data_IF_613884342810
#
_entry.id   IF_613884342810
#
_cell.length_a   1.000
_cell.length_b   1.000
_cell.length_c   1.000
_cell.angle_alpha   90.00
_cell.angle_beta   90.00
_cell.angle_gamma   90.00
#
_symmetry.space_group_name_H-M   'P 1'
#
loop_
_entity.id
_entity.type
_entity.pdbx_description
1 polymer ?
#
# COMPACT_ATOMS: atom_id res chain seq x y z
N UNK A 1 -17.62 -5.65 13.64
CA UNK A 1 -19.20 -5.43 14.03
C UNK A 1 -18.95 -4.15 12.29
N UNK A 2 -19.65 -4.56 11.64
CA UNK A 2 -19.91 -4.05 10.48
C UNK A 2 -21.11 -3.05 10.12
N UNK A 3 -21.32 -2.09 10.23
CA UNK A 3 -22.20 -0.88 9.81
C UNK A 3 -22.40 -0.44 8.78
N UNK A 4 -23.41 -0.79 7.82
CA UNK A 4 -23.48 -0.34 6.64
C UNK A 4 -24.85 0.61 6.17
N UNK A 5 -25.19 1.24 5.61
CA UNK A 5 -26.44 1.80 4.91
C UNK A 5 -26.54 2.66 3.86
N UNK A 6 -27.39 2.11 2.53
CA UNK A 6 -27.03 2.59 1.46
C UNK A 6 -28.30 3.73 1.37
N UNK A 7 -27.49 4.50 0.08
CA UNK A 7 -28.14 5.74 0.02
C UNK A 7 -29.84 5.80 -0.20
N UNK A 8 -30.34 4.97 -0.69
CA UNK A 8 -31.91 4.34 -1.15
C UNK A 8 -32.60 4.05 -0.15
N UNK A 9 -31.61 3.74 1.22
CA UNK A 9 -32.69 3.11 2.34
C UNK A 9 -32.88 4.03 3.69
N UNK A 10 -33.72 4.54 4.06
CA UNK A 10 -33.98 4.90 5.66
C UNK A 10 -32.96 4.67 6.65
N UNK A 11 -33.45 3.26 7.07
CA UNK A 11 -32.15 2.77 7.67
C UNK A 11 -31.01 1.93 7.90
N UNK A 12 -30.05 1.94 8.71
CA UNK A 12 -28.73 1.39 7.97
C UNK A 12 -28.48 -0.17 9.11
N UNK A 13 -27.72 -1.04 8.97
CA UNK A 13 -27.82 -2.31 9.70
C UNK A 13 -26.47 -2.70 10.44
N UNK A 14 -26.47 -2.73 11.11
CA UNK A 14 -25.52 -3.50 11.93
C UNK A 14 -25.14 -4.85 12.03
N UNK A 15 -24.33 -5.29 11.59
CA UNK A 15 -23.94 -6.87 11.30
C UNK A 15 -22.85 -7.37 12.92
N UNK A 16 -22.97 -7.93 13.75
CA UNK A 16 -22.31 -8.11 15.10
C UNK A 16 -21.93 -9.77 15.20
N UNK A 17 -20.75 -10.14 14.80
CA UNK A 17 -19.52 -11.24 14.33
C UNK A 17 -19.54 -11.54 15.97
N UNK A 18 -20.09 -12.21 16.87
CA UNK A 18 -19.38 -13.15 18.22
C UNK A 18 -19.00 -14.25 18.04
N UNK A 19 -17.69 -14.61 18.34
CA UNK A 19 -17.79 -16.33 18.08
C UNK A 19 -17.75 -16.74 19.25
N UNK A 20 -18.27 -18.05 19.14
CA UNK A 20 -18.62 -18.37 20.86
C UNK A 20 -17.52 -19.24 21.01
N UNK A 21 -16.52 -19.75 22.14
CA UNK A 21 -15.44 -20.55 22.70
C UNK A 21 -15.54 -22.46 22.33
N UNK A 22 -16.78 -22.69 21.66
CA UNK A 22 -16.68 -23.86 21.24
C UNK A 22 -16.03 -24.45 19.88
N UNK A 23 -15.49 -24.94 19.13
CA UNK A 23 -14.43 -25.10 18.11
C UNK A 23 -15.20 -26.09 16.90
N UNK A 24 -16.63 -26.00 16.82
CA UNK A 24 -17.43 -26.31 15.71
C UNK A 24 -18.49 -25.66 15.35
N UNK A 25 -18.98 -24.64 16.21
CA UNK A 25 -20.39 -23.48 15.76
C UNK A 25 -20.07 -23.23 14.68
N UNK A 26 -21.21 -23.05 13.51
CA UNK A 26 -21.33 -21.82 12.48
C UNK A 26 -21.40 -21.01 13.30
N UNK A 27 -20.92 -19.43 12.68
CA UNK A 27 -20.93 -18.21 13.88
C UNK A 27 -21.66 -17.65 12.82
N UNK A 28 -23.56 -17.44 13.41
CA UNK A 28 -24.47 -16.83 13.08
C UNK A 28 -24.39 -15.38 12.89
N UNK A 29 -24.12 -14.91 12.23
CA UNK A 29 -24.16 -13.40 11.84
C UNK A 29 -25.47 -12.30 12.79
N UNK A 30 -25.72 -11.88 13.74
CA UNK A 30 -26.49 -11.49 14.19
C UNK A 30 -26.62 -10.09 13.90
N UNK A 31 -27.78 -9.86 12.71
CA UNK A 31 -28.54 -8.44 12.00
C UNK A 31 -29.03 -7.72 12.88
N UNK A 32 -28.75 -6.23 12.99
CA UNK A 32 -30.01 -5.58 13.90
C UNK A 32 -29.65 -3.95 13.26
N UNK A 33 -31.28 -3.52 12.98
CA UNK A 33 -31.38 -1.91 12.59
C UNK A 33 -30.11 -1.21 13.55
N UNK A 34 -29.65 -0.05 12.95
CA UNK A 34 -28.77 1.05 13.20
C UNK A 34 -29.35 2.14 12.76
N UNK A 35 -29.13 2.79 13.52
CA UNK A 35 -28.38 4.43 13.32
C UNK A 35 -26.73 4.45 12.23
N UNK A 36 -27.17 5.41 11.18
CA UNK A 36 -25.77 4.99 10.41
C UNK A 36 -26.12 6.10 9.17
N UNK A 37 -24.77 6.74 9.22
CA UNK A 37 -24.57 7.89 7.65
C UNK A 37 -24.62 6.90 6.76
N UNK A 38 -24.76 7.38 5.56
CA UNK A 38 -24.43 6.55 4.37
C UNK A 38 -22.88 5.90 3.73
N UNK A 39 -22.70 4.85 3.39
CA UNK A 39 -21.45 4.05 3.49
C UNK A 39 -21.20 3.20 4.41
N UNK A 40 -20.16 2.61 4.68
CA UNK A 40 -19.92 1.51 5.49
C UNK A 40 -18.84 1.87 6.86
N UNK A 41 -19.05 1.67 7.66
CA UNK A 41 -17.62 1.48 8.79
C UNK A 41 -17.84 0.25 9.47
N UNK A 42 -16.37 -0.24 9.34
CA UNK A 42 -15.95 -1.52 10.28
C UNK A 42 -15.09 -1.61 11.50
N UNK A 43 -16.13 -1.86 12.44
CA UNK A 43 -14.83 -1.59 14.07
C UNK A 43 -14.60 -2.80 13.98
N UNK A 44 -13.02 -3.27 14.08
CA UNK A 44 -12.60 -4.21 14.45
C UNK A 44 -12.02 -3.84 16.19
N UNK A 45 -12.01 -4.79 17.39
CA UNK A 45 -11.94 -4.90 18.29
C UNK A 45 -11.15 -6.18 19.39
N UNK A 46 -10.50 -6.39 19.48
CA UNK A 46 -9.49 -7.38 20.43
C UNK A 46 -9.03 -8.27 19.17
N UNK A 47 -8.37 -7.87 17.96
CA UNK A 47 -8.02 -8.30 17.06
C UNK A 47 -6.51 -9.63 17.78
N UNK A 48 -7.22 -10.92 17.13
CA UNK A 48 -6.58 -12.14 17.86
C UNK A 48 -6.62 -12.83 19.29
N UNK A 49 -7.67 -12.20 20.08
CA UNK A 49 -7.71 -12.41 21.11
C UNK A 49 -8.06 -13.69 21.71
N UNK A 50 -8.92 -14.57 20.60
CA UNK A 50 -9.54 -16.50 20.43
C UNK A 50 -8.79 -17.18 19.95
N UNK A 51 -6.98 -16.28 19.29
CA UNK A 51 -6.01 -17.27 18.88
C UNK A 51 -4.55 -16.60 19.32
N UNK A 52 -4.50 -17.31 20.49
CA UNK A 52 -3.57 -16.85 21.73
C UNK A 52 -2.23 -17.14 20.77
N UNK A 53 -1.79 -17.96 19.81
CA UNK A 53 -0.60 -18.44 18.72
C UNK A 53 -0.27 -17.11 18.10
N UNK A 54 -1.39 -16.52 17.31
CA UNK A 54 -1.51 -15.22 16.75
C UNK A 54 -1.07 -14.37 17.61
N UNK A 55 -1.33 -14.10 18.28
CA UNK A 55 -1.79 -12.93 19.58
C UNK A 55 -0.06 -12.50 19.97
N UNK A 56 0.56 -13.59 20.05
CA UNK A 56 2.11 -13.93 20.64
C UNK A 56 3.12 -13.41 19.09
N UNK A 57 2.61 -12.98 18.07
CA UNK A 57 2.97 -12.58 16.81
C UNK A 57 3.25 -11.05 16.51
N UNK A 58 2.07 -10.48 17.40
CA UNK A 58 1.82 -9.52 17.89
C UNK A 58 3.32 -8.98 18.32
N UNK A 59 3.62 -7.33 17.32
CA UNK A 59 4.88 -6.99 17.79
C UNK A 59 4.68 -5.36 18.45
N UNK A 60 5.45 -4.83 19.00
CA UNK A 60 4.95 -3.28 19.56
C UNK A 60 3.96 -2.87 19.11
N UNK A 61 3.10 -1.72 19.81
CA UNK A 61 2.25 -0.78 18.94
C UNK A 61 2.68 0.38 17.84
N UNK A 62 4.16 0.73 18.42
CA UNK A 62 4.67 1.17 17.63
C UNK A 62 5.09 0.74 16.50
N UNK A 63 5.43 -0.45 16.12
CA UNK A 63 5.83 -1.57 15.17
C UNK A 63 4.60 -1.75 14.00
N UNK A 64 3.49 -2.28 14.65
CA UNK A 64 2.12 -2.48 14.01
C UNK A 64 1.72 -1.75 13.72
N UNK A 65 1.68 0.05 14.40
CA UNK A 65 1.64 1.12 13.77
C UNK A 65 2.14 1.71 12.79
N UNK A 66 3.69 1.21 12.20
CA UNK A 66 4.24 1.55 11.53
C UNK A 66 4.09 0.65 10.35
N UNK A 67 3.37 -0.60 10.21
CA UNK A 67 2.97 -1.55 8.94
C UNK A 67 1.88 -0.42 8.87
N UNK A 68 0.91 -0.38 9.62
CA UNK A 68 -0.58 0.41 9.10
C UNK A 68 -0.15 1.40 8.32
N UNK A 69 0.98 2.39 8.37
CA UNK A 69 1.39 3.35 7.27
C UNK A 69 1.82 2.80 6.33
N UNK A 70 2.34 1.98 6.25
CA UNK A 70 3.32 1.35 5.31
C UNK A 70 2.59 0.60 4.23
N UNK A 71 0.80 0.58 4.48
CA UNK A 71 -0.01 0.48 3.75
C UNK A 71 -0.97 1.13 3.31
N UNK A 72 -1.26 2.18 4.27
CA UNK A 72 -2.57 3.60 4.43
C UNK A 72 -1.47 4.15 3.19
N UNK A 73 -0.18 4.79 3.08
CA UNK A 73 0.66 5.79 2.64
C UNK A 73 0.34 5.54 0.86
N UNK A 74 0.73 4.35 0.60
CA UNK A 74 0.52 3.66 -0.79
C UNK A 74 -1.00 4.18 -1.33
N UNK A 75 -1.92 3.50 -0.38
CA UNK A 75 -3.25 3.75 -0.68
C UNK A 75 -3.61 4.87 -0.85
N UNK A 76 -3.16 6.01 -0.04
CA UNK A 76 -3.77 7.47 0.24
C UNK A 76 -3.20 7.83 -0.93
N UNK A 77 -2.08 7.38 -1.66
CA UNK A 77 -1.13 8.27 -3.17
C UNK A 77 -1.44 8.57 -4.34
N UNK A 78 -2.18 7.12 -4.01
CA UNK A 78 -2.75 6.77 -5.43
C UNK A 78 -4.41 7.07 -5.87
N UNK A 79 -4.79 7.29 -4.86
CA UNK A 79 -6.17 7.93 -4.70
C UNK A 79 -6.27 9.83 -4.49
N UNK A 80 -5.43 10.75 -4.82
CA UNK A 80 -5.93 12.07 -4.57
C UNK A 80 -7.43 12.42 -4.86
N UNK A 81 -8.27 11.90 -5.43
CA UNK A 81 -9.65 12.08 -5.73
C UNK A 81 -10.48 11.85 -4.12
N UNK A 82 -10.11 10.99 -4.05
CA UNK A 82 -10.12 10.55 -2.08
C UNK A 82 -9.87 11.40 -1.24
N UNK A 83 -10.92 11.62 -0.12
CA UNK A 83 -10.53 11.80 1.47
C UNK A 83 -9.62 11.02 2.21
N UNK A 84 -8.72 10.98 3.13
CA UNK A 84 -7.75 10.26 3.86
C UNK A 84 -7.95 11.14 5.16
N UNK A 85 -8.47 10.14 6.32
CA UNK A 85 -8.06 10.56 7.78
C UNK A 85 -7.48 9.59 8.40
N UNK A 86 -6.13 8.91 8.80
CA UNK A 86 -6.34 8.37 9.92
C UNK A 86 -5.39 8.94 11.03
N UNK A 87 -6.53 8.63 12.21
CA UNK A 87 -6.13 8.84 13.74
C UNK A 87 -5.53 8.08 14.14
N UNK A 88 -5.03 7.93 15.25
CA UNK A 88 -4.14 7.05 15.95
C UNK A 88 -3.78 7.63 17.14
N UNK A 89 -4.53 6.92 18.47
CA UNK A 89 -4.63 7.17 20.14
C UNK A 89 -5.25 8.70 19.96
N UNK A 90 -6.44 8.69 19.05
CA UNK A 90 -7.07 10.21 19.64
C UNK A 90 -6.56 11.47 18.67
N UNK A 91 -5.34 11.08 18.11
CA UNK A 91 -4.37 12.37 17.62
C UNK A 91 -4.91 12.00 16.13
N UNK A 92 -4.89 13.23 15.21
CA UNK A 92 -4.79 13.18 13.74
C UNK A 92 -3.54 12.92 13.65
N UNK A 93 -3.40 11.54 12.81
CA UNK A 93 -1.96 11.56 12.50
C UNK A 93 -1.87 12.30 10.63
N UNK A 94 -2.84 11.74 9.76
CA UNK A 94 -2.85 12.36 8.47
C UNK A 94 -4.26 12.67 8.11
N UNK A 95 -4.30 13.75 7.61
CA UNK A 95 -5.60 14.48 7.44
C UNK A 95 -5.53 14.83 5.93
N UNK A 96 -5.99 14.60 4.65
CA UNK A 96 -5.83 14.49 2.91
C UNK A 96 -6.83 14.73 2.51
N UNK A 97 -7.08 15.82 1.46
CA UNK A 97 -8.28 16.26 1.05
C UNK A 97 -8.44 15.68 -0.16
N UNK A 98 -9.84 15.63 -0.24
CA UNK A 98 -10.08 15.06 -1.66
C UNK A 98 -9.90 16.18 -2.70
N UNK A 99 -9.40 15.89 -4.26
CA UNK A 99 -9.27 16.61 -5.27
C UNK A 99 -8.16 17.33 -5.74
N UNK A 100 -6.77 16.98 -4.83
CA UNK A 100 -5.61 17.46 -4.95
C UNK A 100 -5.02 16.61 -6.00
N UNK A 101 -3.84 17.03 -6.80
CA UNK A 101 -3.21 16.50 -7.91
C UNK A 101 -2.51 15.38 -7.15
N UNK A 102 -2.17 14.42 -8.66
CA UNK A 102 -1.30 13.07 -7.63
C UNK A 102 0.53 13.79 -7.10
N UNK A 103 0.98 15.07 -8.00
CA UNK A 103 1.66 15.79 -7.32
C UNK A 103 1.61 16.39 -5.79
N UNK A 104 0.26 16.84 -5.87
CA UNK A 104 0.16 17.37 -4.31
C UNK A 104 0.26 16.01 -3.09
N UNK A 105 -0.39 15.12 -3.24
CA UNK A 105 -1.20 14.00 -2.65
C UNK A 105 0.47 13.83 -2.38
N UNK A 106 1.83 13.14 -2.66
CA UNK A 106 2.96 12.94 -2.49
C UNK A 106 3.56 14.31 -1.59
N UNK A 107 3.21 15.03 -2.17
CA UNK A 107 4.15 16.39 -1.16
C UNK A 107 3.44 16.57 0.02
N UNK A 108 2.34 16.32 0.50
CA UNK A 108 1.74 15.91 1.68
C UNK A 108 2.04 14.62 2.61
N UNK A 109 2.04 13.58 1.71
CA UNK A 109 2.25 12.65 2.14
C UNK A 109 3.97 12.48 2.84
N UNK A 110 4.50 12.53 1.63
CA UNK A 110 6.00 12.71 2.18
C UNK A 110 7.07 13.87 2.28
N UNK A 111 6.94 15.06 2.66
CA UNK A 111 6.89 15.90 2.83
C UNK A 111 7.48 16.75 1.93
N UNK A 112 6.84 18.50 2.03
CA UNK A 112 7.36 19.79 0.77
C UNK A 112 9.04 19.39 0.17
N UNK A 113 9.64 19.44 1.52
CA UNK A 113 11.16 19.23 0.99
C UNK A 113 11.63 18.15 0.04
N UNK A 114 11.15 16.59 1.26
CA UNK A 114 11.13 15.54 -0.17
C UNK A 114 10.90 15.44 -1.24
N UNK A 115 9.79 16.03 -1.59
CA UNK A 115 9.13 16.08 -2.77
C UNK A 115 9.98 17.23 -3.63
N UNK A 116 10.87 18.18 -3.23
CA UNK A 116 11.41 19.44 -3.94
C UNK A 116 12.53 18.25 -4.59
N UNK A 117 13.17 17.48 -4.57
CA UNK A 117 13.72 16.35 -4.90
C UNK A 117 13.73 15.60 -6.25
N UNK A 118 12.78 15.57 -6.10
CA UNK A 118 11.48 14.50 -7.00
C UNK A 118 11.96 15.15 -8.40
N UNK A 119 11.99 14.06 -9.55
CA UNK A 119 12.19 14.51 -11.08
C UNK A 119 11.14 14.11 -11.41
N UNK A 120 10.14 14.19 -12.42
CA UNK A 120 9.37 14.07 -12.89
C UNK A 120 9.88 12.97 -13.60
N UNK A 121 9.01 11.62 -14.08
CA UNK A 121 9.84 10.45 -15.05
C UNK A 121 8.37 10.30 -15.95
N UNK A 122 8.71 10.13 -17.56
CA UNK A 122 7.70 9.89 -18.44
C UNK A 122 8.24 8.98 -19.36
N UNK A 123 7.77 7.60 -19.49
CA UNK A 123 8.55 6.95 -20.26
C UNK A 123 7.12 6.57 -20.81
N UNK A 124 7.01 6.39 -22.22
CA UNK A 124 6.04 5.53 -23.16
C UNK A 124 6.23 4.83 -24.19
N UNK A 125 6.00 4.06 -24.58
CA UNK A 125 5.78 2.53 -25.56
C UNK A 125 4.37 2.12 -26.28
N UNK A 126 4.19 1.72 -27.10
CA UNK A 126 2.88 0.73 -27.73
C UNK A 126 2.39 -0.03 -26.76
N UNK A 127 2.86 -0.60 -25.57
CA UNK A 127 2.66 -1.65 -25.10
C UNK A 127 2.28 -1.30 -23.68
N UNK A 128 3.00 -0.29 -22.63
CA UNK A 128 3.13 0.09 -21.83
C UNK A 128 3.39 1.86 -21.44
N UNK A 129 2.65 2.79 -20.77
CA UNK A 129 3.30 3.76 -19.98
C UNK A 129 3.98 3.87 -18.54
N UNK A 130 5.02 4.50 -18.60
CA UNK A 130 5.52 4.69 -17.45
C UNK A 130 5.46 6.23 -16.98
N UNK A 131 4.51 6.46 -16.01
CA UNK A 131 4.63 8.46 -15.57
C UNK A 131 4.92 8.01 -13.18
N UNK A 132 5.74 8.86 -13.39
CA UNK A 132 6.38 8.71 -11.83
C UNK A 132 7.63 10.13 -11.24
N UNK A 133 7.57 9.54 -10.48
CA UNK A 133 8.74 10.23 -9.86
C UNK A 133 9.72 10.01 -9.13
N UNK A 134 10.92 9.89 -9.46
CA UNK A 134 12.35 9.60 -8.94
C UNK A 134 12.95 10.79 -7.83
N UNK A 135 13.95 10.23 -6.65
CA UNK A 135 14.38 10.90 -6.36
C UNK A 135 15.98 11.34 -7.16
N UNK A 136 16.57 12.24 -7.44
CA UNK A 136 18.38 12.62 -8.14
C UNK A 136 19.13 11.62 -7.19
N UNK A 137 19.96 11.64 -8.14
CA UNK A 137 21.13 10.49 -7.43
C UNK A 137 21.80 11.44 -5.66
N UNK A 138 21.90 12.55 -5.98
CA UNK A 138 22.38 13.22 -4.64
C UNK A 138 21.70 12.96 -4.06
N UNK A 139 20.41 13.04 -3.83
CA UNK A 139 19.40 12.45 -2.41
C UNK A 139 19.21 11.31 -2.30
N UNK A 140 19.88 10.35 -2.78
CA UNK A 140 19.54 8.79 -2.22
C UNK A 140 20.25 8.70 -1.09
N UNK A 141 19.02 7.99 -0.50
CA UNK A 141 19.26 7.15 1.16
C UNK A 141 19.75 5.89 1.31
N UNK A 142 20.58 5.59 2.64
CA UNK A 142 20.81 3.98 2.25
C UNK A 142 19.47 3.62 2.65
N UNK A 143 18.04 4.01 3.32
CA UNK A 143 16.93 3.11 3.53
C UNK A 143 16.25 3.28 2.77
N UNK A 144 15.16 2.13 2.23
CA UNK A 144 14.42 2.20 1.26
C UNK A 144 12.69 3.06 1.43
N UNK A 145 12.80 4.17 2.03
CA UNK A 145 11.73 4.15 2.79
C UNK A 145 10.48 4.84 1.86
N UNK A 146 11.12 5.01 0.82
CA UNK A 146 9.99 5.77 -0.20
C UNK A 146 10.03 4.97 -1.69
N UNK A 147 10.33 3.96 -1.54
CA UNK A 147 10.04 3.42 -2.69
C UNK A 147 8.44 2.66 -3.22
N UNK A 148 7.67 3.04 -3.86
CA UNK A 148 6.16 2.52 -3.89
C UNK A 148 6.23 2.88 -5.75
N UNK A 149 6.18 1.21 -5.76
CA UNK A 149 5.57 0.94 -7.37
C UNK A 149 4.17 0.41 -7.73
N UNK A 150 3.44 1.25 -8.13
CA UNK A 150 2.18 1.16 -8.67
C UNK A 150 1.24 0.88 -10.39
N UNK A 151 1.00 -0.63 -10.46
CA UNK A 151 0.65 -1.24 -11.46
C UNK A 151 -0.93 -1.16 -11.29
N UNK A 152 -1.37 -0.81 -12.49
CA UNK A 152 -3.22 -0.06 -12.89
C UNK A 152 -3.67 0.14 -11.38
N UNK A 153 -3.36 1.25 -10.45
CA UNK A 153 -3.67 1.61 -9.23
C UNK A 153 -3.19 0.74 -8.05
N UNK A 154 -2.41 -0.52 -8.44
CA UNK A 154 -2.47 -1.29 -6.75
C UNK A 154 -0.83 -1.16 -6.90
N UNK A 155 -0.64 -0.99 -5.08
CA UNK A 155 0.68 -1.13 -5.16
C UNK A 155 1.04 -2.43 -4.80
N UNK A 156 2.67 -2.78 -5.56
CA UNK A 156 3.26 -3.95 -5.86
C UNK A 156 4.46 -3.39 -5.22
N UNK A 157 5.07 -4.48 -4.93
CA UNK A 157 5.95 -4.92 -4.09
C UNK A 157 6.92 -6.18 -4.74
N UNK A 158 7.27 -6.09 -5.91
CA UNK A 158 8.25 -6.77 -6.53
C UNK A 158 9.62 -6.79 -6.76
N UNK A 159 10.02 -7.96 -6.74
CA UNK A 159 11.76 -8.29 -6.83
C UNK A 159 12.40 -7.99 -7.88
N UNK A 160 11.89 -8.26 -8.69
CA UNK A 160 12.85 -7.96 -9.75
C UNK A 160 12.34 -6.51 -10.22
N UNK A 161 11.71 -5.76 -9.97
CA UNK A 161 11.30 -4.48 -10.52
C UNK A 161 12.04 -4.17 -9.50
N UNK A 162 12.34 -4.21 -8.43
CA UNK A 162 13.01 -3.50 -7.08
C UNK A 162 14.80 -4.04 -7.81
N UNK A 163 14.95 -5.11 -8.26
CA UNK A 163 16.34 -5.28 -8.83
C UNK A 163 16.99 -4.46 -10.18
N UNK A 164 15.99 -4.32 -10.63
CA UNK A 164 15.95 -3.46 -11.85
C UNK A 164 16.84 -1.79 -12.05
N UNK A 165 15.28 -1.65 -10.32
CA UNK A 165 15.35 -0.35 -10.93
C UNK A 165 17.10 0.01 -10.06
N UNK A 166 17.06 -0.38 -9.34
CA UNK A 166 18.73 -0.74 -8.36
C UNK A 166 19.92 -0.98 -9.05
N UNK A 167 20.05 -2.14 -10.47
CA UNK A 167 20.87 -2.05 -11.16
C UNK A 167 21.06 -0.90 -12.36
N UNK A 168 19.53 -0.40 -12.43
CA UNK A 168 19.82 0.92 -13.48
C UNK A 168 20.33 2.43 -12.72
N UNK A 169 20.31 1.90 -12.00
CA UNK A 169 20.80 3.74 -10.39
C UNK A 169 22.33 3.20 -9.78
N UNK A 170 22.57 2.13 -10.10
CA UNK A 170 23.98 1.68 -9.18
C UNK A 170 25.06 2.19 -10.05
N UNK A 171 25.05 2.21 -11.21
CA UNK A 171 26.10 2.38 -12.00
C UNK A 171 26.51 4.06 -11.75
N UNK A 172 24.86 4.96 -12.25
CA UNK A 172 24.98 6.56 -11.94
C UNK A 172 25.12 6.95 -10.76
N UNK A 173 24.88 5.92 -9.44
CA UNK A 173 25.76 6.61 -7.84
C UNK A 173 27.14 6.18 -8.13
N UNK A 174 27.63 5.37 -8.40
CA UNK A 174 28.97 5.30 -8.34
C UNK A 174 30.00 6.12 -9.24
N UNK A 175 29.50 6.73 -10.22
CA UNK A 175 30.05 7.66 -10.95
C UNK A 175 30.14 9.14 -10.34
N UNK A 176 28.59 9.49 -9.58
CA UNK A 176 28.64 10.36 -9.16
C UNK A 176 29.20 10.87 -8.12
N UNK A 177 29.66 10.10 -7.50
CA UNK A 177 30.11 10.06 -5.77
C UNK A 177 30.97 9.72 -5.95
N UNK A 178 32.27 9.92 -6.97
CA UNK A 178 33.64 9.47 -6.46
C UNK A 178 34.09 8.17 -6.07
N UNK A 179 33.48 7.08 -5.98
CA UNK A 179 33.72 5.97 -5.16
C UNK A 179 34.11 5.97 -3.68
N UNK A 180 33.38 7.31 -3.05
CA UNK A 180 32.70 7.71 -1.37
C UNK A 180 31.38 6.73 -1.25
N UNK A 181 31.13 5.39 -1.72
CA UNK A 181 30.19 4.84 -1.12
C UNK A 181 30.31 4.73 0.53
N UNK A 182 29.00 5.36 0.79
CA UNK A 182 28.50 5.02 1.83
C UNK A 182 26.99 4.03 1.48
N UNK A 183 27.39 3.08 1.05
CA UNK A 183 26.29 1.84 1.27
C UNK A 183 25.13 1.78 0.58
N UNK A 184 24.83 1.99 -0.64
CA UNK A 184 23.75 1.45 -1.68
C UNK A 184 23.10 2.40 -0.97
N UNK A 185 22.78 3.42 -2.17
CA UNK A 185 21.90 4.60 -1.86
C UNK A 185 20.33 4.29 -2.66
N UNK A 186 19.14 3.81 -1.90
CA UNK A 186 18.53 3.55 -3.29
C UNK A 186 17.03 4.43 -3.17
N UNK A 187 16.86 4.99 -4.71
CA UNK A 187 16.44 5.89 -4.99
C UNK A 187 15.02 5.74 -4.46
N UNK A 188 14.15 7.02 -4.19
CA UNK A 188 12.87 7.07 -3.75
C UNK A 188 12.34 7.11 -5.31
N UNK A 189 11.59 6.08 -5.62
CA UNK A 189 10.96 5.77 -6.91
C UNK A 189 8.95 5.54 -6.65
N UNK A 190 8.50 6.68 -7.08
CA UNK A 190 7.05 6.40 -7.67
C UNK A 190 7.15 5.96 -9.15
N UNK A 191 6.65 4.75 -9.05
CA UNK A 191 6.17 4.72 -10.67
C UNK A 191 4.69 4.03 -10.67
N UNK A 192 4.17 4.62 -11.43
CA UNK A 192 2.63 4.38 -12.09
C UNK A 192 2.34 3.96 -13.22
N UNK A 193 2.28 2.42 -13.60
CA UNK A 193 2.11 2.19 -15.03
C UNK A 193 0.98 1.37 -15.30
N UNK A 194 0.22 1.91 -16.37
CA UNK A 194 -1.15 1.25 -16.71
C UNK A 194 -0.22 0.46 -17.37
N UNK A 195 -0.23 -1.00 -17.32
CA UNK A 195 -0.20 -1.76 -18.60
C UNK A 195 -1.44 -2.96 -18.55
N UNK A 196 -1.79 -3.46 -19.89
CA UNK A 196 -2.93 -4.32 -20.18
C UNK A 196 -2.80 -5.24 -19.53
N UNK A 197 -4.45 -6.19 -19.17
CA UNK A 197 -4.00 -6.68 -17.81
C UNK A 197 -3.95 -8.18 -18.46
N UNK A 198 -3.50 -8.17 -19.76
CA UNK A 198 -3.26 -9.63 -20.50
C UNK A 198 -1.47 -10.40 -20.36
N UNK A 199 -1.32 -8.93 -19.90
CA UNK A 199 0.44 -8.91 -19.97
C UNK A 199 0.50 -9.22 -17.87
N UNK A 200 -0.69 -9.04 -17.22
CA UNK A 200 -0.06 -8.98 -15.72
C UNK A 200 -0.92 -10.39 -15.52
N UNK A 201 0.06 -11.45 -14.88
CA UNK A 201 -0.28 -12.53 -14.27
C UNK A 201 -0.70 -12.54 -12.59
N UNK A 202 -1.80 -11.71 -12.71
CA UNK A 202 -1.73 -11.45 -10.68
C UNK A 202 -2.49 -13.17 -10.45
N UNK A 203 -0.98 -14.11 -9.89
CA UNK A 203 -0.91 -14.83 -8.95
C UNK A 203 -1.51 -14.44 -7.51
N UNK A 204 -2.58 -15.21 -7.20
CA UNK A 204 -3.27 -15.19 -5.89
C UNK A 204 -2.25 -15.65 -4.95
N UNK A 205 -1.57 -15.20 -4.34
CA UNK A 205 -1.49 -15.45 -3.10
C UNK A 205 -2.06 -15.42 -2.01
N UNK A 206 -3.13 -16.68 -2.28
CA UNK A 206 -3.95 -17.38 -1.43
C UNK A 206 -3.19 -17.74 -0.29
N UNK A 207 -2.78 -17.86 1.11
CA UNK A 207 -2.26 -18.92 1.68
C UNK A 207 -2.52 -20.24 1.33
N UNK A 208 -2.25 -20.97 0.56
CA UNK A 208 -2.35 -22.58 0.02
C UNK A 208 -1.01 -23.52 -0.78
N UNK A 209 -0.36 -24.23 -0.08
CA UNK A 209 0.79 -24.46 -1.08
C UNK A 209 0.31 -25.02 -2.24
N UNK A 210 0.52 -24.94 -3.11
CA UNK A 210 0.88 -26.04 -4.09
C UNK A 210 2.20 -25.03 -5.33
N UNK A 211 3.24 -26.00 -5.17
CA UNK A 211 4.49 -25.84 -6.11
C UNK A 211 3.75 -26.64 -7.84
N UNK A 212 4.52 -26.25 -8.67
CA UNK A 212 5.23 -27.03 -9.87
C UNK A 212 5.25 -25.96 -10.92
N UNK A 213 6.25 -26.54 -12.01
CA UNK A 213 7.36 -25.30 -12.39
C UNK A 213 6.88 -24.52 -13.66
N UNK A 214 7.34 -23.76 -14.75
CA UNK A 214 7.19 -22.93 -15.46
C UNK A 214 7.03 -22.75 -16.93
N UNK A 215 6.84 -22.29 -18.04
CA UNK A 215 7.49 -21.70 -19.10
C UNK A 215 7.74 -20.09 -18.60
N UNK A 216 8.83 -19.25 -19.54
CA UNK A 216 9.69 -18.35 -19.97
C UNK A 216 8.60 -17.32 -20.47
N UNK A 217 9.40 -16.04 -19.90
CA UNK A 217 9.70 -14.66 -20.35
C UNK A 217 8.13 -13.72 -20.12
N UNK A 218 7.09 -13.74 -18.92
CA UNK A 218 6.52 -13.11 -18.25
C UNK A 218 7.07 -12.16 -17.15
N UNK A 219 6.72 -10.94 -17.39
CA UNK A 219 6.90 -10.15 -15.74
C UNK A 219 6.14 -10.70 -15.11
N UNK A 220 7.24 -11.58 -14.37
CA UNK A 220 6.36 -12.45 -12.94
C UNK A 220 6.24 -11.28 -11.66
N UNK A 221 4.91 -10.23 -11.49
CA UNK A 221 4.76 -9.29 -10.90
C UNK A 221 4.30 -9.86 -9.60
N UNK A 222 5.35 -10.19 -8.41
CA UNK A 222 4.23 -10.88 -7.47
C UNK A 222 4.31 -9.74 -6.02
N UNK A 223 3.02 -10.42 -5.82
CA UNK A 223 2.36 -8.89 -4.46
C UNK A 223 3.33 -9.64 -3.04
#
# INVERSE_FOLDING_TARGET
>A
MIISKLQERIHGYALTLKETHHKEAHTTPTIKPSAANDGTTIVCKNLFSNIPARQKFLKSDAVEFSHILDTFIPLAMIHPETEFTLTHNHKIINRLERGGSFRARIAELLGKHFFSTLIPLRFETDDYKINGYISAPEHAQEKSKHQHIFINKRPVKDFLILKACKTAFSNLIAELLNGQSKACSRHSLLLRSPIPIQYLRMNRKANSSTANQPPTELLHLFL
#
